data_IF_830026182885
#
_entry.id   IF_830026182885
#
_cell.length_a   1.000
_cell.length_b   1.000
_cell.length_c   1.000
_cell.angle_alpha   90.00
_cell.angle_beta   90.00
_cell.angle_gamma   90.00
#
_symmetry.space_group_name_H-M   'P 1'
#
loop_
_entity.id
_entity.type
_entity.pdbx_description
1 polymer ?
#
# COMPACT_ATOMS: atom_id res chain seq x y z
N UNK A 1 -7.43 17.53 -45.98
CA UNK A 1 -6.87 17.26 -44.31
C UNK A 1 -7.24 18.50 -43.28
N UNK A 2 -6.88 19.58 -44.26
CA UNK A 2 -7.01 20.82 -43.04
C UNK A 2 -8.04 21.53 -43.10
N UNK A 3 -8.86 21.65 -43.90
CA UNK A 3 -10.78 21.91 -43.37
C UNK A 3 -11.35 21.44 -42.21
N UNK A 4 -11.24 20.18 -42.33
CA UNK A 4 -12.03 19.35 -41.67
C UNK A 4 -11.55 19.28 -40.24
N UNK A 5 -10.35 19.37 -39.99
CA UNK A 5 -9.88 19.60 -38.56
C UNK A 5 -10.10 21.43 -37.95
N UNK A 6 -10.35 22.10 -38.86
CA UNK A 6 -10.48 23.51 -38.55
C UNK A 6 -11.96 23.59 -38.07
N UNK A 7 -12.90 22.99 -38.16
CA UNK A 7 -14.50 22.73 -37.96
C UNK A 7 -14.92 21.97 -36.76
N UNK A 8 -13.67 20.99 -36.13
CA UNK A 8 -13.58 19.86 -35.67
C UNK A 8 -13.39 20.84 -34.36
N UNK A 9 -12.18 21.76 -34.39
CA UNK A 9 -11.78 22.34 -33.26
C UNK A 9 -12.92 23.83 -32.69
N UNK A 10 -13.64 24.10 -34.00
CA UNK A 10 -14.39 25.01 -33.44
C UNK A 10 -15.82 24.38 -33.00
N UNK A 11 -16.00 23.46 -32.75
CA UNK A 11 -17.13 22.90 -32.59
C UNK A 11 -16.85 22.23 -30.87
N UNK A 12 -15.31 21.89 -30.82
CA UNK A 12 -15.03 21.31 -29.16
C UNK A 12 -14.98 23.01 -28.78
N UNK A 13 -14.50 24.05 -28.91
CA UNK A 13 -14.91 25.35 -28.27
C UNK A 13 -15.76 25.94 -28.39
N UNK A 14 -16.81 25.64 -28.77
CA UNK A 14 -18.40 26.07 -28.76
C UNK A 14 -18.95 25.14 -27.72
N UNK A 15 -18.60 24.18 -27.66
CA UNK A 15 -19.32 23.21 -26.41
C UNK A 15 -18.71 23.62 -25.32
N UNK A 16 -17.41 23.90 -24.99
CA UNK A 16 -16.55 24.22 -23.78
C UNK A 16 -17.06 25.77 -23.40
N UNK A 17 -17.12 26.72 -24.46
CA UNK A 17 -18.11 27.81 -23.70
C UNK A 17 -19.88 27.84 -23.35
N UNK A 18 -20.09 26.51 -23.83
CA UNK A 18 -21.81 26.56 -23.43
C UNK A 18 -21.63 25.52 -21.79
N UNK A 19 -20.45 25.07 -21.44
CA UNK A 19 -20.03 24.32 -20.23
C UNK A 19 -20.01 25.41 -18.99
N UNK A 20 -19.23 25.96 -19.62
CA UNK A 20 -18.88 27.40 -18.52
C UNK A 20 -19.80 28.32 -17.78
N UNK A 21 -21.32 28.32 -18.74
CA UNK A 21 -22.46 29.44 -18.05
C UNK A 21 -23.07 28.42 -17.17
N UNK A 22 -23.01 26.97 -16.44
CA UNK A 22 -23.80 26.69 -15.73
C UNK A 22 -23.51 27.17 -14.31
N UNK A 23 -23.87 28.59 -13.38
CA UNK A 23 -23.65 29.01 -12.48
C UNK A 23 -24.77 28.17 -11.15
N UNK A 24 -23.57 26.97 -10.86
CA UNK A 24 -24.23 26.23 -9.75
C UNK A 24 -23.85 27.33 -8.46
N UNK A 25 -24.89 27.69 -7.94
CA UNK A 25 -24.52 28.27 -6.51
C UNK A 25 -24.40 27.26 -5.60
N UNK A 26 -23.77 27.13 -4.29
CA UNK A 26 -22.78 26.24 -3.71
C UNK A 26 -24.11 26.73 -2.56
N UNK A 27 -24.40 25.44 -2.17
CA UNK A 27 -25.39 25.30 -0.76
C UNK A 27 -24.65 24.76 0.18
N UNK A 28 -23.95 26.19 1.13
CA UNK A 28 -23.32 25.00 2.10
C UNK A 28 -24.11 24.84 3.22
N UNK A 29 -25.03 24.00 3.77
CA UNK A 29 -25.42 23.43 4.52
C UNK A 29 -24.12 22.25 5.37
N UNK A 30 -23.67 23.10 6.97
CA UNK A 30 -23.15 22.72 7.71
C UNK A 30 -24.16 22.08 8.50
N UNK A 31 -24.01 20.71 9.14
CA UNK A 31 -24.44 20.06 9.75
C UNK A 31 -24.42 20.02 11.12
N UNK A 32 -25.59 20.64 11.41
CA UNK A 32 -25.54 21.45 13.04
C UNK A 32 -25.29 20.15 13.62
N UNK A 33 -23.89 19.75 14.23
CA UNK A 33 -23.71 19.02 15.44
C UNK A 33 -24.87 19.19 16.25
N UNK A 34 -25.86 18.49 16.86
CA UNK A 34 -26.88 18.73 18.18
C UNK A 34 -25.63 17.84 18.92
N UNK A 35 -24.51 18.11 19.42
CA UNK A 35 -24.20 17.54 21.10
C UNK A 35 -25.15 17.41 21.66
N UNK A 36 -25.76 15.85 21.58
CA UNK A 36 -26.76 15.16 22.55
C UNK A 36 -25.52 14.94 23.46
N UNK A 37 -25.82 15.93 24.48
CA UNK A 37 -25.14 15.88 25.81
C UNK A 37 -25.50 14.99 27.17
N UNK A 38 -24.85 13.75 27.17
CA UNK A 38 -25.02 13.02 28.74
C UNK A 38 -25.50 11.54 27.90
N UNK A 39 -24.35 10.71 27.58
CA UNK A 39 -24.61 9.17 27.60
C UNK A 39 -23.82 8.97 29.19
N UNK A 40 -24.79 8.36 30.25
CA UNK A 40 -24.29 8.27 31.29
C UNK A 40 -24.31 6.64 31.01
N UNK A 41 -23.08 6.54 31.92
CA UNK A 41 -22.55 5.03 31.99
C UNK A 41 -23.02 3.88 32.93
N UNK A 42 -23.98 3.14 32.95
CA UNK A 42 -24.70 2.34 33.23
C UNK A 42 -24.10 2.00 34.81
N UNK A 43 -24.79 1.99 35.83
CA UNK A 43 -23.98 0.97 37.37
C UNK A 43 -23.76 -0.63 37.11
N UNK A 44 -22.56 -0.66 37.67
CA UNK A 44 -22.11 -1.67 38.09
C UNK A 44 -22.70 -3.27 38.27
N UNK A 45 -24.01 -2.96 39.19
CA UNK A 45 -25.04 -4.25 39.73
C UNK A 45 -25.35 -4.67 38.13
N UNK A 46 -25.61 -4.31 36.81
CA UNK A 46 -26.17 -4.98 36.13
C UNK A 46 -25.23 -5.29 34.89
N UNK A 47 -23.72 -5.34 35.18
CA UNK A 47 -22.95 -5.90 34.22
C UNK A 47 -22.97 -6.78 33.64
N UNK A 48 -23.54 -7.98 35.12
CA UNK A 48 -22.76 -9.29 35.24
C UNK A 48 -23.95 -10.21 35.03
N UNK A 49 -24.86 -9.65 34.40
CA UNK A 49 -26.27 -10.50 33.82
C UNK A 49 -26.18 -10.60 32.06
N UNK A 50 -25.28 -9.91 31.62
CA UNK A 50 -25.69 -9.58 30.12
C UNK A 50 -24.64 -9.37 28.94
N UNK A 51 -23.98 -10.43 29.03
CA UNK A 51 -22.56 -9.72 28.61
C UNK A 51 -22.73 -8.83 26.57
N UNK A 52 -24.03 -10.05 26.26
CA UNK A 52 -24.30 -9.51 24.69
C UNK A 52 -24.99 -7.85 24.49
N UNK A 53 -25.20 -7.14 25.74
CA UNK A 53 -25.41 -5.98 26.16
C UNK A 53 -24.52 -5.04 26.28
N UNK A 54 -23.56 -5.87 27.35
CA UNK A 54 -22.36 -5.21 26.70
C UNK A 54 -21.56 -4.64 26.03
N UNK A 55 -21.41 -5.70 25.07
CA UNK A 55 -20.57 -5.67 23.61
C UNK A 55 -21.44 -5.10 22.87
N UNK A 56 -22.88 -5.25 22.90
CA UNK A 56 -23.82 -4.56 22.22
C UNK A 56 -23.48 -2.68 21.89
N UNK A 57 -23.23 -2.10 23.61
CA UNK A 57 -23.32 -1.10 24.09
C UNK A 57 -21.75 -0.40 23.60
N UNK A 58 -20.76 -1.64 23.55
CA UNK A 58 -19.15 -1.13 23.38
C UNK A 58 -19.02 -0.89 21.49
N UNK A 59 -19.86 -1.55 21.69
CA UNK A 59 -19.90 -1.46 19.76
C UNK A 59 -20.86 -0.09 18.93
N UNK A 60 -21.71 -0.24 19.57
CA UNK A 60 -23.14 0.63 19.12
C UNK A 60 -23.49 2.16 20.21
N UNK A 61 -22.96 2.24 21.42
CA UNK A 61 -22.98 3.70 22.27
C UNK A 61 -24.09 3.31 23.20
N UNK A 62 -25.70 2.38 22.52
CA UNK A 62 -26.70 2.11 22.98
C UNK A 62 -26.92 1.66 24.25
N UNK A 63 -27.33 1.54 25.47
CA UNK A 63 -27.82 1.01 26.64
C UNK A 63 -29.49 0.69 26.64
N UNK A 64 -30.26 -0.71 26.54
CA UNK A 64 -31.40 -1.07 26.06
C UNK A 64 -31.87 -1.40 27.82
N UNK A 65 -32.71 0.05 27.99
CA UNK A 65 -32.97 -0.16 29.06
C UNK A 65 -34.84 0.08 29.28
N UNK A 66 -35.67 -0.44 28.64
CA UNK A 66 -36.94 -0.67 28.80
C UNK A 66 -37.84 0.26 28.01
N UNK A 67 -38.75 0.22 26.85
CA UNK A 67 -39.58 0.47 26.19
C UNK A 67 -39.65 1.31 25.15
N UNK A 68 -38.01 2.45 25.03
CA UNK A 68 -37.41 3.44 24.09
C UNK A 68 -36.83 2.00 23.29
N UNK A 69 -37.11 1.30 22.15
CA UNK A 69 -36.31 0.68 21.22
C UNK A 69 -35.36 1.90 21.06
N UNK A 70 -34.06 1.32 20.68
CA UNK A 70 -33.19 2.63 19.98
C UNK A 70 -33.41 1.93 18.72
N UNK A 71 -34.36 3.27 18.69
CA UNK A 71 -35.65 3.17 17.00
C UNK A 71 -34.42 3.79 15.84
N UNK A 72 -33.42 2.58 15.46
CA UNK A 72 -32.68 2.59 14.22
C UNK A 72 -31.83 4.38 14.33
N UNK A 73 -31.47 5.02 15.20
CA UNK A 73 -30.92 6.41 15.84
C UNK A 73 -29.41 6.33 14.88
N UNK A 74 -28.95 4.91 14.45
CA UNK A 74 -27.92 5.10 14.29
C UNK A 74 -27.72 4.35 13.01
N UNK A 75 -28.68 4.37 12.06
CA UNK A 75 -28.16 3.78 10.41
C UNK A 75 -28.04 5.09 10.45
N UNK A 76 -27.05 5.78 10.21
CA UNK A 76 -26.23 6.31 9.06
C UNK A 76 -26.41 5.62 8.02
N UNK A 77 -26.87 6.21 7.26
CA UNK A 77 -27.28 5.61 5.60
C UNK A 77 -25.97 6.35 5.44
N UNK A 78 -24.99 5.23 5.48
CA UNK A 78 -23.25 5.28 4.70
C UNK A 78 -22.07 6.09 5.17
N UNK A 79 -22.15 5.89 6.52
CA UNK A 79 -20.88 6.21 6.69
C UNK A 79 -19.92 5.47 6.22
N UNK A 80 -19.69 5.12 4.60
CA UNK A 80 -18.89 4.19 4.15
C UNK A 80 -17.14 4.51 4.59
N UNK A 81 -16.75 3.16 5.70
CA UNK A 81 -15.47 3.00 5.81
C UNK A 81 -14.62 3.48 4.54
N UNK A 82 -13.40 4.13 4.60
CA UNK A 82 -12.99 3.90 3.54
C UNK A 82 -11.33 3.02 3.91
N UNK A 83 -11.06 2.17 2.96
CA UNK A 83 -9.58 1.84 3.35
C UNK A 83 -8.43 2.92 3.95
N UNK A 84 -8.29 2.75 5.42
CA UNK A 84 -6.80 3.40 5.73
C UNK A 84 -5.65 3.01 4.83
N UNK A 85 -4.83 4.29 4.35
CA UNK A 85 -3.42 4.64 3.39
C UNK A 85 -2.45 3.86 4.18
N UNK A 86 -2.62 2.72 5.41
CA UNK A 86 -1.92 1.92 5.88
C UNK A 86 -1.76 0.73 6.15
N UNK A 87 -2.40 0.82 5.94
CA UNK A 87 -3.41 -1.02 5.85
C UNK A 87 -3.24 -1.85 6.80
N UNK A 88 -3.51 -0.40 7.89
CA UNK A 88 -3.76 -0.86 9.34
C UNK A 88 -5.46 -1.39 9.33
N UNK A 89 -5.73 -2.07 9.98
CA UNK A 89 -7.13 -2.47 10.37
C UNK A 89 -8.27 -2.69 9.71
N UNK A 90 -7.58 -3.91 8.21
CA UNK A 90 -8.39 -4.26 6.93
C UNK A 90 -8.55 -5.92 7.88
N UNK A 91 -8.16 -6.32 8.25
CA UNK A 91 -8.51 -7.49 9.15
C UNK A 91 -9.14 -7.34 10.51
N UNK A 92 -10.71 -7.39 10.89
CA UNK A 92 -10.63 -7.42 12.35
C UNK A 92 -10.37 -8.02 13.35
N UNK A 93 -9.83 -9.56 13.33
CA UNK A 93 -9.24 -10.30 14.30
C UNK A 93 -7.80 -9.87 14.67
N UNK A 94 -7.00 -9.25 13.11
CA UNK A 94 -5.77 -8.88 13.79
C UNK A 94 -5.14 -7.96 12.57
N UNK A 95 -5.41 -6.88 13.26
CA UNK A 95 -5.37 -5.38 13.04
C UNK A 95 -3.95 -5.08 11.80
N UNK A 96 -3.07 -5.30 12.31
CA UNK A 96 -1.45 -5.46 11.83
C UNK A 96 -1.27 -6.45 10.28
N UNK A 97 -2.05 -7.21 10.22
CA UNK A 97 -2.14 -8.03 9.25
C UNK A 97 -2.09 -7.22 7.84
N UNK A 98 -1.07 -7.07 7.20
CA UNK A 98 -1.01 -6.60 5.97
C UNK A 98 -0.76 -5.17 6.09
N UNK A 99 -0.53 -4.44 7.42
CA UNK A 99 0.17 -2.74 7.19
C UNK A 99 1.05 -2.56 6.74
N UNK A 100 1.52 -1.81 6.18
CA UNK A 100 3.08 -1.28 5.70
C UNK A 100 3.85 -1.17 7.28
N UNK A 101 5.21 -1.30 6.79
CA UNK A 101 6.43 -1.75 7.33
C UNK A 101 6.42 -3.23 8.26
N UNK A 102 5.99 -4.13 7.61
CA UNK A 102 5.46 -5.45 8.34
C UNK A 102 6.23 -6.61 7.48
N UNK A 103 6.60 -7.42 8.76
CA UNK A 103 7.22 -8.45 7.65
C UNK A 103 6.88 -9.21 6.62
N UNK A 104 7.54 -9.59 5.54
CA UNK A 104 7.26 -10.31 4.24
C UNK A 104 6.62 -11.96 4.87
N UNK A 105 5.61 -12.06 4.25
CA UNK A 105 5.18 -13.81 4.40
C UNK A 105 6.27 -14.64 4.22
N UNK A 106 6.60 -15.48 4.89
CA UNK A 106 7.25 -17.02 4.51
C UNK A 106 6.13 -18.13 4.23
N UNK A 107 6.30 -18.46 3.19
CA UNK A 107 5.88 -20.10 3.25
C UNK A 107 6.54 -21.31 3.29
N UNK A 108 8.13 -21.08 3.36
CA UNK A 108 9.19 -22.02 4.34
C UNK A 108 10.07 -21.22 4.77
N UNK A 109 10.78 -22.11 5.74
CA UNK A 109 11.59 -21.29 7.10
C UNK A 109 12.76 -20.91 6.47
N UNK A 110 13.46 -19.92 7.34
CA UNK A 110 14.35 -18.74 6.39
C UNK A 110 15.54 -19.81 6.33
N UNK A 111 16.31 -19.76 5.16
CA UNK A 111 17.60 -20.62 4.97
C UNK A 111 19.00 -19.85 4.79
N UNK A 112 19.25 -18.94 6.28
CA UNK A 112 20.25 -18.63 6.68
C UNK A 112 21.49 -19.60 6.87
N UNK A 113 22.77 -19.12 6.91
CA UNK A 113 24.17 -20.23 7.20
C UNK A 113 24.09 -20.58 8.63
N UNK A 114 23.94 -19.27 9.44
CA UNK A 114 23.38 -20.02 11.23
C UNK A 114 22.44 -19.84 11.50
N UNK A 115 21.27 -20.25 11.01
CA UNK A 115 20.07 -20.20 10.81
C UNK A 115 19.39 -18.84 11.35
N UNK A 116 20.25 -17.79 11.46
CA UNK A 116 19.68 -16.53 11.98
C UNK A 116 19.35 -15.23 11.39
N UNK A 117 20.24 -14.88 10.15
CA UNK A 117 20.65 -13.76 9.35
C UNK A 117 21.95 -13.95 8.77
N UNK A 118 22.76 -14.53 8.78
CA UNK A 118 24.13 -14.44 7.73
C UNK A 118 23.77 -15.21 6.56
N UNK A 119 23.92 -14.68 4.77
CA UNK A 119 22.89 -14.92 3.86
C UNK A 119 24.00 -16.45 3.77
N UNK A 120 23.09 -17.23 3.29
CA UNK A 120 23.28 -18.52 2.48
C UNK A 120 23.99 -18.67 1.44
N UNK A 121 24.61 -19.75 1.13
CA UNK A 121 25.22 -20.12 -0.20
C UNK A 121 26.80 -19.25 -0.44
N UNK A 122 27.65 -19.53 0.74
CA UNK A 122 28.76 -19.06 0.35
C UNK A 122 29.53 -20.54 -1.15
N UNK A 123 28.67 -21.79 -1.35
CA UNK A 123 29.24 -23.08 -1.43
C UNK A 123 28.28 -23.01 -3.22
N UNK A 124 28.18 -21.74 -3.26
CA UNK A 124 26.43 -21.88 -4.47
C UNK A 124 27.80 -20.75 -5.43
N UNK A 125 27.51 -21.21 -6.83
CA UNK A 125 28.24 -20.54 -7.96
C UNK A 125 27.87 -18.91 -8.03
N UNK A 126 28.92 -17.68 -8.15
CA UNK A 126 28.65 -16.77 -8.00
C UNK A 126 27.36 -16.32 -8.74
N UNK A 127 26.53 -15.11 -8.47
CA UNK A 127 25.31 -14.85 -8.85
C UNK A 127 25.60 -14.43 -10.94
N UNK A 128 26.54 -13.35 -10.91
CA UNK A 128 26.85 -13.00 -12.24
C UNK A 128 27.13 -14.61 -13.06
N UNK A 129 27.84 -15.62 -12.54
CA UNK A 129 27.90 -16.39 -13.54
C UNK A 129 26.55 -16.94 -13.60
N UNK A 130 25.44 -17.54 -12.94
CA UNK A 130 24.32 -17.71 -13.53
C UNK A 130 23.90 -16.80 -14.59
N UNK A 131 23.80 -15.28 -14.16
CA UNK A 131 23.10 -14.66 -14.87
C UNK A 131 23.54 -14.76 -16.18
N UNK A 132 24.68 -14.84 -16.55
CA UNK A 132 25.28 -14.81 -17.66
C UNK A 132 24.93 -16.05 -18.62
N UNK A 133 24.78 -17.59 -17.56
CA UNK A 133 24.64 -19.28 -18.32
C UNK A 133 23.11 -19.35 -18.55
N UNK A 134 22.08 -18.45 -17.59
CA UNK A 134 20.92 -18.42 -17.96
C UNK A 134 20.21 -17.73 -18.23
N UNK A 135 20.56 -16.52 -18.56
CA UNK A 135 20.07 -15.14 -18.93
C UNK A 135 20.59 -14.35 -20.46
N UNK A 136 21.52 -15.37 -20.43
CA UNK A 136 22.56 -14.48 -22.06
C UNK A 136 21.56 -15.13 -22.86
N UNK A 137 21.50 -14.30 -24.35
CA UNK A 137 20.76 -15.12 -25.52
C UNK A 137 20.73 -13.79 -26.82
N UNK A 138 20.04 -13.83 -27.59
CA UNK A 138 19.62 -13.15 -28.39
C UNK A 138 18.66 -12.08 -28.35
N UNK A 139 19.21 -10.88 -28.28
CA UNK A 139 17.95 -9.94 -28.08
C UNK A 139 16.65 -9.82 -29.39
N UNK A 140 15.41 -9.39 -28.90
CA UNK A 140 14.38 -9.54 -29.94
C UNK A 140 13.61 -10.75 -30.31
N UNK A 141 13.85 -11.54 -29.41
CA UNK A 141 12.91 -12.87 -29.09
C UNK A 141 11.32 -12.12 -29.08
N UNK A 142 11.03 -12.76 -29.92
CA UNK A 142 8.88 -11.97 -29.61
C UNK A 142 8.03 -13.06 -28.66
N UNK A 143 7.57 -12.76 -28.18
CA UNK A 143 7.04 -13.23 -27.29
C UNK A 143 5.93 -14.31 -27.78
N UNK A 144 5.97 -15.70 -27.44
CA UNK A 144 5.20 -16.87 -27.83
C UNK A 144 3.71 -16.70 -27.86
N UNK A 145 3.32 -16.19 -26.51
CA UNK A 145 1.65 -15.64 -26.49
C UNK A 145 1.11 -14.50 -26.80
N UNK A 146 2.31 -13.86 -27.78
CA UNK A 146 2.40 -12.28 -28.78
C UNK A 146 1.55 -11.60 -27.59
N UNK A 147 1.94 -11.40 -26.17
CA UNK A 147 1.92 -10.20 -25.19
C UNK A 147 2.65 -9.09 -25.61
N UNK A 148 1.67 -7.89 -25.18
CA UNK A 148 2.39 -6.49 -25.86
C UNK A 148 2.71 -6.06 -24.60
N UNK A 149 3.75 -5.15 -24.99
CA UNK A 149 4.79 -4.25 -23.86
C UNK A 149 4.02 -4.03 -22.74
N UNK A 150 2.96 -3.18 -23.18
CA UNK A 150 1.70 -2.38 -21.93
C UNK A 150 1.31 -3.67 -21.03
N UNK A 151 1.45 -4.87 -21.51
CA UNK A 151 0.88 -5.80 -19.87
C UNK A 151 2.25 -6.18 -19.61
N UNK A 152 3.77 -6.17 -19.68
CA UNK A 152 4.72 -6.36 -18.78
C UNK A 152 4.78 -5.27 -17.81
N UNK A 153 4.48 -3.81 -18.52
CA UNK A 153 4.56 -2.86 -17.37
C UNK A 153 3.17 -2.80 -16.27
N UNK A 154 2.15 -2.87 -16.93
CA UNK A 154 1.05 -3.23 -16.24
C UNK A 154 1.20 -4.26 -15.28
N UNK A 155 1.84 -5.45 -15.23
CA UNK A 155 2.14 -6.75 -14.69
C UNK A 155 3.67 -5.97 -13.39
N UNK A 156 4.19 -4.88 -14.08
CA UNK A 156 5.10 -4.26 -12.74
C UNK A 156 4.67 -3.46 -11.61
N UNK A 157 3.58 -2.92 -12.29
CA UNK A 157 2.40 -1.60 -11.53
C UNK A 157 1.64 -2.21 -10.53
N UNK A 158 1.32 -3.86 -11.14
CA UNK A 158 0.73 -4.75 -9.67
C UNK A 158 1.93 -5.45 -9.01
N UNK A 159 3.00 -5.69 -9.16
CA UNK A 159 4.09 -5.85 -8.06
C UNK A 159 4.50 -4.79 -7.19
N UNK A 160 4.47 -3.21 -8.05
CA UNK A 160 4.63 -1.82 -7.22
C UNK A 160 3.73 -1.29 -6.23
N UNK A 161 2.80 -2.08 -6.85
CA UNK A 161 1.31 -1.98 -5.82
C UNK A 161 0.99 -2.58 -4.24
N UNK A 162 1.92 -3.71 -4.62
CA UNK A 162 1.46 -4.72 -3.35
C UNK A 162 3.13 -5.08 -2.76
N UNK A 163 3.98 -4.97 -3.22
CA UNK A 163 5.70 -5.31 -2.61
C UNK A 163 6.86 -4.41 -3.09
N UNK A 164 7.12 -3.44 -1.94
CA UNK A 164 8.82 -2.82 -1.70
C UNK A 164 9.58 -3.52 -0.81
N UNK A 165 10.77 -4.07 -0.98
CA UNK A 165 11.33 -4.23 -0.36
C UNK A 165 13.33 -3.59 -0.59
N UNK A 166 13.30 -2.87 -1.33
CA UNK A 166 14.39 -2.04 -1.86
C UNK A 166 15.48 -1.84 -1.02
N UNK A 167 14.53 -0.32 0.23
CA UNK A 167 15.46 0.16 1.19
C UNK A 167 16.50 -0.48 1.66
N UNK A 168 17.86 -0.13 2.24
CA UNK A 168 18.73 -0.56 2.24
C UNK A 168 18.35 -0.46 4.09
N UNK A 169 18.97 -1.68 4.46
CA UNK A 169 18.96 -1.47 5.94
C UNK A 169 20.25 -0.40 7.24
N UNK A 170 19.43 -0.59 8.40
CA UNK A 170 20.54 0.43 9.21
C UNK A 170 20.40 -0.08 10.12
N UNK A 171 22.11 -0.89 10.43
CA UNK A 171 23.50 -0.23 9.88
C UNK A 171 23.22 -0.64 8.36
N UNK A 172 23.95 -0.15 7.61
CA UNK A 172 24.26 -0.45 6.09
C UNK A 172 25.22 -1.39 6.17
N UNK A 173 24.40 -2.78 5.63
CA UNK A 173 25.08 -4.13 5.68
C UNK A 173 25.69 -4.83 3.91
N UNK A 174 26.37 -4.95 3.68
CA UNK A 174 26.99 -4.94 2.13
C UNK A 174 27.08 -7.09 2.29
N UNK A 175 26.60 -7.26 0.56
CA UNK A 175 26.68 -8.29 0.53
C UNK A 175 27.35 -8.14 -1.22
N UNK A 176 28.35 -8.17 -1.05
CA UNK A 176 28.82 -7.72 -2.36
C UNK A 176 28.65 -8.85 -3.37
N UNK A 177 29.01 -9.03 -4.18
CA UNK A 177 29.14 -10.22 -5.25
C UNK A 177 30.35 -9.36 -6.68
N UNK A 178 31.36 -10.93 -6.58
CA UNK A 178 32.72 -10.37 -6.96
C UNK A 178 32.55 -10.23 -8.22
N UNK A 179 32.95 -9.61 -9.25
CA UNK A 179 33.24 -9.39 -10.77
C UNK A 179 34.25 -10.61 -10.86
N UNK A 180 33.84 -11.13 -11.63
CA UNK A 180 34.83 -11.81 -12.43
C UNK A 180 34.85 -12.66 -13.94
N UNK A 181 33.28 -12.08 -14.02
CA UNK A 181 33.43 -12.20 -16.05
C UNK A 181 33.03 -10.68 -16.71
N UNK A 182 33.44 -9.84 -16.34
CA UNK A 182 33.28 -8.52 -16.79
C UNK A 182 33.90 -7.79 -16.07
N UNK A 183 35.23 -8.39 -15.92
CA UNK A 183 36.06 -7.12 -15.08
C UNK A 183 37.08 -6.52 -16.55
N UNK A 184 37.06 -7.08 -17.28
CA UNK A 184 37.88 -6.62 -18.58
C UNK A 184 36.71 -4.86 -19.37
N UNK A 185 35.78 -5.27 -19.04
CA UNK A 185 34.73 -3.76 -19.06
C UNK A 185 34.81 -2.88 -18.28
N UNK A 186 34.92 -2.46 -17.15
CA UNK A 186 34.71 -2.09 -15.60
C UNK A 186 35.98 -1.49 -14.60
N UNK A 187 37.20 -2.71 -14.98
CA UNK A 187 37.83 -2.15 -13.49
C UNK A 187 37.23 -2.77 -12.52
N UNK A 188 35.92 -2.90 -12.20
CA UNK A 188 35.55 -3.01 -10.92
C UNK A 188 36.17 -4.87 -10.34
N UNK A 189 36.34 -4.96 -9.07
CA UNK A 189 36.28 -6.10 -8.64
C UNK A 189 35.09 -6.90 -7.86
N UNK A 190 34.13 -5.90 -7.33
CA UNK A 190 33.03 -6.13 -6.45
C UNK A 190 31.90 -5.14 -7.06
N UNK A 191 30.56 -6.17 -7.25
CA UNK A 191 29.33 -4.88 -7.12
C UNK A 191 29.01 -4.94 -5.81
N UNK A 192 28.55 -3.64 -5.45
CA UNK A 192 28.27 -3.68 -4.17
C UNK A 192 26.60 -4.01 -3.97
N UNK A 193 26.48 -4.42 -2.82
CA UNK A 193 24.80 -4.70 -3.02
C UNK A 193 24.31 -4.65 -1.17
N UNK A 194 23.21 -3.46 -0.77
CA UNK A 194 23.41 -3.50 0.15
C UNK A 194 21.64 -4.25 0.74
N UNK A 195 22.20 -4.88 1.09
CA UNK A 195 21.10 -5.62 2.15
C UNK A 195 19.54 -5.01 3.06
N UNK A 196 18.69 -5.37 2.48
CA UNK A 196 17.11 -4.49 2.84
C UNK A 196 17.35 -4.24 3.84
N UNK A 197 15.98 -3.73 4.23
CA UNK A 197 15.10 -3.38 5.47
C UNK A 197 14.49 -4.97 6.48
N UNK A 198 15.04 -4.96 7.68
CA UNK A 198 14.24 -5.72 8.44
C UNK A 198 13.89 -5.57 9.35
N UNK A 199 12.57 -6.23 9.99
CA UNK A 199 12.02 -6.42 11.67
C UNK A 199 13.66 -6.26 12.39
N UNK A 200 13.84 -5.37 13.70
CA UNK A 200 14.70 -5.18 14.36
C UNK A 200 14.72 -6.00 15.08
N UNK A 201 13.42 -6.49 15.88
CA UNK A 201 13.09 -7.61 16.26
C UNK A 201 13.77 -8.84 16.19
N UNK A 202 13.43 -9.36 14.95
CA UNK A 202 14.33 -10.49 14.13
C UNK A 202 15.58 -10.86 13.89
N UNK A 203 15.89 -11.92 13.51
CA UNK A 203 17.42 -12.14 13.61
C UNK A 203 18.90 -12.10 14.15
N UNK A 204 18.45 -12.41 15.57
CA UNK A 204 18.77 -12.53 16.44
C UNK A 204 19.49 -13.87 17.07
N UNK A 205 18.11 -14.91 16.89
CA UNK A 205 18.66 -16.44 17.12
C UNK A 205 18.13 -17.15 16.01
N UNK A 206 17.94 -18.36 15.67
CA UNK A 206 18.20 -19.80 15.28
C UNK A 206 16.57 -19.51 15.17
N UNK A 207 15.57 -19.39 16.33
CA UNK A 207 14.40 -19.70 16.14
C UNK A 207 13.62 -18.43 15.83
N UNK A 208 14.48 -17.28 15.74
CA UNK A 208 13.49 -16.28 15.25
C UNK A 208 14.50 -15.60 14.52
N UNK A 209 14.45 -15.93 12.93
CA UNK A 209 15.43 -15.67 11.49
C UNK A 209 14.77 -14.72 11.42
N UNK A 210 16.05 -13.32 10.76
CA UNK A 210 15.72 -12.38 10.57
C UNK A 210 14.18 -12.79 9.36
N UNK A 211 13.53 -10.91 9.29
CA UNK A 211 12.67 -11.64 8.17
C UNK A 211 12.82 -9.85 7.44
N UNK A 212 12.63 -9.79 6.67
CA UNK A 212 12.47 -8.95 5.59
C UNK A 212 10.70 -8.11 6.06
N UNK A 213 11.28 -6.58 5.56
CA UNK A 213 9.92 -5.80 5.42
C UNK A 213 9.29 -5.53 4.41
N UNK A 214 8.26 -5.47 4.33
CA UNK A 214 7.14 -4.78 3.00
C UNK A 214 6.75 -3.11 3.21
N UNK A 215 8.02 -2.33 2.86
CA UNK A 215 7.43 -1.17 2.74
C UNK A 215 6.49 -0.68 2.67
N UNK A 216 5.52 -1.43 1.60
CA UNK A 216 4.41 -0.53 1.34
C UNK A 216 3.22 -1.80 1.23
N UNK A 217 1.91 -1.64 2.23
CA UNK A 217 1.02 -2.62 2.04
C UNK A 217 0.78 -4.14 0.69
N UNK A 218 0.55 -5.26 0.98
CA UNK A 218 0.17 -5.72 -0.05
C UNK A 218 -1.16 -6.14 -0.63
N UNK A 219 -2.16 -5.07 -0.51
CA UNK A 219 -2.92 -4.78 -0.34
C UNK A 219 -3.46 -4.20 -2.44
N UNK A 220 -4.24 -4.24 -3.22
CA UNK A 220 -4.64 -3.56 -4.24
C UNK A 220 -5.57 -2.31 -3.79
N UNK A 221 -5.24 -1.26 -3.44
CA UNK A 221 -5.65 -0.45 -2.61
C UNK A 221 -5.55 1.32 -3.19
N UNK A 222 -4.81 1.36 -4.55
CA UNK A 222 -4.17 2.22 -4.85
C UNK A 222 -2.93 2.55 -4.22
N UNK A 223 -2.20 2.38 -3.35
CA UNK A 223 -1.07 2.62 -2.76
C UNK A 223 -0.34 3.22 -3.33
N UNK A 224 0.46 2.52 -4.52
CA UNK A 224 1.13 3.45 -5.60
C UNK A 224 0.99 4.81 -6.36
N UNK A 225 -0.47 5.25 -6.23
CA UNK A 225 -0.98 6.48 -6.24
C UNK A 225 -1.13 7.32 -5.18
N UNK A 226 -1.98 6.90 -4.32
CA UNK A 226 -2.30 7.64 -3.31
C UNK A 226 -1.33 7.67 -2.05
N UNK A 227 -0.01 6.73 -2.27
CA UNK A 227 0.57 6.94 -1.18
C UNK A 227 -0.37 5.83 -0.11
N UNK A 228 1.21 5.39 1.06
CA UNK A 228 0.85 4.28 2.08
C UNK A 228 0.69 4.61 3.05
N UNK A 229 0.73 6.35 3.08
CA UNK A 229 0.45 6.70 4.67
C UNK A 229 -0.26 8.16 4.06
N UNK A 230 -1.37 8.63 5.53
CA UNK A 230 -2.57 9.39 5.33
C UNK A 230 -1.21 10.93 4.79
N UNK A 231 0.17 11.23 5.49
CA UNK A 231 0.83 12.53 5.13
C UNK A 231 1.26 12.46 3.86
N UNK A 232 1.50 11.51 3.23
CA UNK A 232 2.22 10.97 1.74
C UNK A 232 0.46 11.66 0.78
N UNK A 233 -0.36 11.10 1.45
CA UNK A 233 -1.44 11.42 0.68
C UNK A 233 -1.93 12.73 0.98
N UNK A 234 -1.80 13.32 1.93
CA UNK A 234 -2.52 14.62 1.94
C UNK A 234 -1.34 15.58 1.01
N UNK A 235 0.00 15.24 1.03
CA UNK A 235 0.74 15.77 0.00
C UNK A 235 0.37 16.48 -1.27
N UNK A 236 0.20 14.70 -1.77
CA UNK A 236 -0.55 14.52 -3.24
C UNK A 236 -1.89 15.34 -3.49
N UNK A 237 -2.21 15.79 -2.47
CA UNK A 237 -3.67 16.37 -2.63
C UNK A 237 -3.83 17.71 -2.98
N UNK A 238 -5.06 18.48 -3.78
CA UNK A 238 -4.31 19.84 -3.87
C UNK A 238 -5.85 20.18 -2.82
N UNK A 239 -6.98 19.36 -2.14
CA UNK A 239 -7.92 20.05 -1.33
C UNK A 239 -8.67 20.95 -2.19
N UNK A 240 -8.68 20.86 -3.50
CA UNK A 240 -9.63 21.59 -4.14
C UNK A 240 -10.25 20.77 -5.34
N UNK A 241 -11.68 20.42 -5.12
CA UNK A 241 -12.53 19.64 -5.87
C UNK A 241 -12.66 18.21 -5.87
N UNK A 242 -11.23 17.61 -5.10
CA UNK A 242 -11.47 16.25 -4.74
C UNK A 242 -10.25 15.79 -5.71
N UNK A 243 -9.39 16.24 -6.03
CA UNK A 243 -8.61 16.46 -7.40
C UNK A 243 -6.77 16.18 -6.39
N UNK A 244 -5.58 15.46 -7.35
CA UNK A 244 -3.83 15.41 -7.03
C UNK A 244 -3.87 16.69 -7.29
N UNK A 245 -2.74 16.72 -6.92
CA UNK A 245 -1.75 18.07 -7.16
C UNK A 245 -0.60 17.30 -8.89
N UNK A 246 -0.91 18.32 -9.30
CA UNK A 246 -0.12 17.93 -10.70
C UNK A 246 1.31 18.35 -11.01
N UNK A 247 1.53 18.86 -9.58
CA UNK A 247 3.36 19.01 -9.67
C UNK A 247 3.88 18.45 -8.69
N UNK A 248 3.26 17.80 -8.00
CA UNK A 248 3.49 16.55 -7.37
C UNK A 248 3.44 14.83 -7.46
N UNK A 249 3.16 14.81 -8.73
CA UNK A 249 2.67 13.81 -9.68
C UNK A 249 4.22 13.53 -10.62
N UNK A 250 5.18 14.02 -10.55
CA UNK A 250 6.56 14.14 -11.15
C UNK A 250 7.37 12.68 -10.98
#
# INVERSE_FOLDING_TARGET
MCLQLYWFISIIYLILINAQNVTISPILTTPKQQIISSIKKPSDDYLVSNRQNLIKWLLTGCWELNKYKCESMYHDPGSTEYPGYDGWYNNIGQPEIGAVDTPLLRRWPAAYKDGAYKPSGFNRPNPLKISKELLSGEIGSESVKKRNVLQVFFGQQVVEEILDAQRSACPPEYFNINITIFKDKTNHTEMPILRTRYDESTGNSPNNPRQQLNEITPYIDGGLIYGTSKAWSNILRTYSNGTIDKNESR
#
